data_IF_319881611546
#
_entry.id   IF_319881611546
#
_cell.length_a   1.000
_cell.length_b   1.000
_cell.length_c   1.000
_cell.angle_alpha   90.00
_cell.angle_beta   90.00
_cell.angle_gamma   90.00
#
_symmetry.space_group_name_H-M   'P 1'
#
loop_
_entity.id
_entity.type
_entity.pdbx_description
1 polymer ?
#
# COMPACT_ATOMS: atom_id res chain seq x y z
N UNK A 1 17.07 13.50 11.93
CA UNK A 1 17.34 12.43 11.39
C UNK A 1 17.44 11.18 11.70
N UNK A 2 17.04 10.05 11.06
CA UNK A 2 17.03 8.88 11.37
C UNK A 2 18.28 8.41 11.42
N UNK A 3 18.55 6.81 12.26
CA UNK A 3 19.70 6.27 12.12
C UNK A 3 19.81 5.62 10.84
N UNK A 4 20.39 5.91 10.06
CA UNK A 4 21.20 5.27 8.26
C UNK A 4 21.47 3.78 8.85
N UNK A 5 21.04 2.84 8.10
CA UNK A 5 21.48 1.17 7.99
C UNK A 5 22.52 1.18 6.82
N UNK A 6 23.65 0.70 6.82
CA UNK A 6 24.40 0.32 5.88
C UNK A 6 24.38 -1.63 5.93
N UNK A 7 24.15 -1.88 4.58
CA UNK A 7 24.31 -3.17 4.85
C UNK A 7 25.14 -3.61 3.18
N UNK A 8 25.91 -4.73 3.66
CA UNK A 8 26.97 -4.76 2.69
C UNK A 8 26.11 -5.87 1.57
N UNK A 9 26.60 -5.98 0.57
CA UNK A 9 25.80 -7.09 -0.36
C UNK A 9 25.32 -6.76 -1.52
N UNK A 10 24.35 -7.43 -2.08
CA UNK A 10 23.27 -7.34 -3.37
C UNK A 10 22.36 -6.83 -2.73
N UNK A 11 21.40 -5.99 -3.44
CA UNK A 11 20.14 -5.54 -3.52
C UNK A 11 18.94 -6.75 -2.68
N UNK A 12 19.60 -7.64 -2.71
CA UNK A 12 18.36 -8.90 -2.39
C UNK A 12 18.79 -8.79 -0.64
N UNK A 13 20.25 -8.61 -0.49
CA UNK A 13 20.40 -8.98 0.73
C UNK A 13 19.61 -7.50 1.79
N UNK A 14 19.24 -6.57 1.05
CA UNK A 14 18.60 -5.80 1.66
C UNK A 14 17.00 -6.18 2.18
N UNK A 15 16.35 -6.44 1.19
CA UNK A 15 15.07 -7.21 1.42
C UNK A 15 15.05 -8.31 2.08
N UNK A 16 15.94 -8.97 1.92
CA UNK A 16 16.18 -10.11 3.33
C UNK A 16 16.40 -10.12 4.31
N UNK A 17 16.88 -8.66 4.35
CA UNK A 17 17.18 -7.96 5.61
C UNK A 17 16.00 -7.16 6.60
N UNK A 18 14.90 -6.36 5.34
CA UNK A 18 13.99 -5.95 5.48
C UNK A 18 12.79 -6.94 6.43
N UNK A 19 13.10 -7.83 5.28
CA UNK A 19 12.22 -9.05 5.86
C UNK A 19 12.09 -9.47 7.20
N UNK A 20 13.32 -9.77 7.50
CA UNK A 20 13.86 -10.56 8.49
C UNK A 20 13.51 -9.40 9.71
N UNK A 21 13.28 -8.12 9.88
CA UNK A 21 13.47 -7.60 10.31
C UNK A 21 11.40 -7.24 10.45
N UNK A 22 10.78 -7.89 9.70
CA UNK A 22 9.07 -7.76 9.48
C UNK A 22 8.91 -6.39 9.11
N UNK A 23 9.94 -5.80 8.75
CA UNK A 23 9.62 -3.99 7.40
C UNK A 23 8.84 -4.29 6.58
N UNK A 24 8.54 -5.39 6.32
CA UNK A 24 7.90 -5.28 4.33
C UNK A 24 6.55 -6.76 4.77
N UNK A 25 5.79 -6.53 3.93
CA UNK A 25 4.49 -6.70 3.78
C UNK A 25 5.15 -8.46 2.76
N UNK A 26 6.00 -8.76 3.04
CA UNK A 26 6.18 -10.08 2.45
C UNK A 26 7.23 -9.71 0.93
N UNK A 27 6.44 -8.85 -0.15
CA UNK A 27 7.20 -8.50 -1.25
C UNK A 27 8.51 -7.72 -1.04
N UNK A 28 9.31 -7.77 -2.06
CA UNK A 28 10.55 -6.87 -2.34
C UNK A 28 10.17 -5.24 -2.13
N UNK A 29 11.43 -4.73 -1.47
CA UNK A 29 11.00 -3.04 -0.89
C UNK A 29 11.78 -2.28 -2.30
N UNK A 30 11.52 -1.02 -2.24
CA UNK A 30 12.98 0.04 -2.96
C UNK A 30 13.21 0.03 -1.70
N UNK A 31 14.69 -0.27 -1.87
CA UNK A 31 15.83 0.54 -0.33
C UNK A 31 15.64 2.42 -0.63
N UNK A 32 15.43 2.88 0.69
CA UNK A 32 14.80 3.67 1.39
C UNK A 32 15.78 5.14 1.29
N UNK A 33 17.18 5.15 0.47
CA UNK A 33 17.83 5.86 0.57
C UNK A 33 18.29 7.20 0.79
N UNK A 34 19.03 8.39 1.38
CA UNK A 34 18.75 9.12 1.80
C UNK A 34 17.94 10.07 0.87
N UNK A 35 18.84 9.56 -0.58
CA UNK A 35 18.29 10.61 -1.84
C UNK A 35 16.72 10.31 -2.36
N UNK A 36 16.86 8.80 -2.38
CA UNK A 36 15.29 8.63 -2.47
C UNK A 36 14.25 9.58 -1.93
N UNK A 37 14.26 9.35 -0.42
CA UNK A 37 13.44 10.30 0.63
C UNK A 37 13.05 11.53 0.34
N UNK A 38 14.88 11.88 0.26
CA UNK A 38 14.87 13.41 -0.35
C UNK A 38 13.87 14.06 -1.59
N UNK A 39 14.27 13.12 -2.64
CA UNK A 39 13.29 13.42 -3.62
C UNK A 39 11.93 13.00 -3.53
N UNK A 40 11.03 12.35 -2.80
CA UNK A 40 9.78 12.39 -2.49
C UNK A 40 9.78 13.56 -1.69
N UNK A 41 10.58 14.23 -0.74
CA UNK A 41 10.37 15.55 -0.30
C UNK A 41 10.07 16.23 -0.66
N UNK A 42 10.62 16.25 -1.58
CA UNK A 42 10.58 17.51 -2.26
C UNK A 42 9.26 18.17 -3.32
N UNK A 43 7.94 17.39 -3.14
CA UNK A 43 6.75 16.84 -3.27
C UNK A 43 5.54 17.26 -2.72
N UNK A 44 6.00 17.90 -1.48
CA UNK A 44 5.32 18.59 -0.06
C UNK A 44 6.12 19.71 0.51
N UNK A 45 5.14 20.62 0.97
CA UNK A 45 5.43 22.17 1.68
C UNK A 45 5.47 21.81 3.23
N UNK A 46 5.40 20.64 3.45
CA UNK A 46 5.22 19.95 4.83
C UNK A 46 6.78 19.82 5.38
N UNK A 47 7.08 19.96 6.68
CA UNK A 47 8.19 19.93 7.44
C UNK A 47 8.52 18.86 7.40
N UNK A 48 10.01 17.84 7.22
CA UNK A 48 9.89 16.22 7.49
C UNK A 48 9.88 16.24 8.95
N UNK A 49 9.82 16.66 9.78
CA UNK A 49 9.25 16.39 11.44
C UNK A 49 7.84 16.71 12.00
N UNK A 50 6.86 17.29 10.57
CA UNK A 50 5.94 17.50 11.18
C UNK A 50 4.91 15.81 10.94
N UNK A 51 4.18 16.41 12.17
CA UNK A 51 3.34 14.99 12.73
C UNK A 51 2.37 15.04 11.85
N UNK A 52 1.59 14.32 11.48
CA UNK A 52 0.46 13.77 10.04
C UNK A 52 -0.33 13.55 11.17
N UNK A 53 -0.61 12.72 12.61
CA UNK A 53 -1.46 11.64 13.51
C UNK A 53 -0.76 10.68 14.32
N UNK A 54 -1.16 10.25 14.74
CA UNK A 54 -1.04 9.10 15.33
C UNK A 54 -1.77 8.06 15.16
N UNK A 55 -0.59 6.81 14.62
CA UNK A 55 -1.50 5.91 14.12
C UNK A 55 -1.62 4.63 14.78
N UNK A 56 -3.30 3.82 15.33
CA UNK A 56 -3.51 3.94 16.33
C UNK A 56 -3.35 2.17 16.34
N UNK A 57 -2.32 1.83 17.18
CA UNK A 57 -2.35 0.60 18.12
C UNK A 57 -1.21 0.88 19.39
N UNK A 58 0.16 1.59 18.19
CA UNK A 58 1.43 1.87 18.89
C UNK A 58 1.19 3.15 19.62
N UNK A 59 0.07 4.24 19.21
CA UNK A 59 0.53 5.78 18.69
C UNK A 59 1.21 6.44 18.86
N UNK A 60 2.24 5.47 18.14
CA UNK A 60 3.50 6.19 17.55
C UNK A 60 2.56 7.54 16.34
N UNK A 61 3.82 8.58 16.33
CA UNK A 61 3.85 9.61 15.37
C UNK A 61 4.05 9.36 13.78
N UNK A 62 2.97 9.43 13.23
CA UNK A 62 3.48 9.61 11.58
C UNK A 62 4.08 10.71 11.00
N UNK A 63 5.17 10.79 11.29
CA UNK A 63 6.06 12.38 10.33
C UNK A 63 6.09 12.30 9.06
N UNK A 64 5.92 13.16 8.77
CA UNK A 64 5.66 13.42 6.95
C UNK A 64 7.27 12.83 6.49
N UNK A 65 9.02 12.86 7.16
CA UNK A 65 9.26 11.78 6.29
C UNK A 65 9.08 10.34 7.23
N UNK A 66 8.91 9.78 7.89
CA UNK A 66 7.98 8.51 8.41
C UNK A 66 7.73 7.69 6.95
N UNK A 67 6.28 8.25 6.62
CA UNK A 67 5.84 8.52 5.58
C UNK A 67 6.44 8.60 3.97
N UNK A 68 6.82 9.28 4.16
CA UNK A 68 8.13 9.19 2.75
C UNK A 68 9.30 7.98 2.79
N UNK A 69 9.54 7.54 3.59
CA UNK A 69 10.43 6.24 3.65
C UNK A 69 9.33 5.42 3.55
N UNK A 70 8.20 5.12 3.64
CA UNK A 70 7.36 3.66 3.76
C UNK A 70 6.41 4.14 2.22
N UNK A 71 6.65 5.40 1.76
CA UNK A 71 6.07 5.36 0.37
C UNK A 71 7.23 4.97 -0.58
N UNK A 72 8.41 5.44 -0.58
CA UNK A 72 9.68 4.77 -1.28
C UNK A 72 9.96 3.58 -0.88
N UNK A 73 9.84 2.58 0.25
CA UNK A 73 10.44 1.20 0.40
C UNK A 73 8.76 0.52 -0.93
N UNK A 74 7.28 1.24 -0.42
CA UNK A 74 6.68 0.80 -1.20
C UNK A 74 6.62 0.82 -3.28
N UNK A 75 7.86 1.27 -3.73
CA UNK A 75 7.74 2.18 -4.84
C UNK A 75 7.01 2.92 -5.81
N UNK A 76 6.69 4.35 -4.55
CA UNK A 76 5.87 5.35 -5.15
C UNK A 76 7.08 6.09 -6.16
N UNK A 77 6.30 6.60 -6.93
CA UNK A 77 7.06 7.36 -7.24
C UNK A 77 6.84 9.20 -6.86
N UNK A 78 8.00 9.92 -6.80
CA UNK A 78 8.04 10.90 -5.62
C UNK A 78 6.83 11.55 -5.97
N UNK A 79 5.81 11.88 -6.55
CA UNK A 79 4.55 12.53 -7.02
C UNK A 79 4.01 11.88 -6.38
N UNK A 80 3.58 10.91 -6.11
CA UNK A 80 2.51 10.52 -5.02
C UNK A 80 2.73 10.87 -4.26
N UNK A 81 3.73 11.39 -3.25
CA UNK A 81 3.43 11.14 -1.71
C UNK A 81 2.86 12.00 -1.26
N UNK A 82 1.86 13.88 -2.10
CA UNK A 82 0.72 13.80 -1.33
C UNK A 82 -0.78 13.15 -1.02
N UNK A 83 -0.34 12.47 -1.87
CA UNK A 83 -1.92 11.02 -2.01
C UNK A 83 -2.02 10.47 -0.50
N UNK A 84 -0.32 9.77 -0.51
CA UNK A 84 -0.19 9.19 0.36
C UNK A 84 -0.34 9.83 1.99
N UNK A 85 0.23 10.95 2.39
CA UNK A 85 -0.03 12.16 2.93
C UNK A 85 -1.65 12.13 3.41
N UNK A 86 -2.08 12.62 2.82
CA UNK A 86 -3.62 12.96 2.89
C UNK A 86 -4.21 11.22 2.96
N UNK A 87 -4.19 10.31 2.37
CA UNK A 87 -4.42 8.90 3.08
C UNK A 87 -4.31 9.34 4.80
N UNK A 88 -2.91 9.04 5.14
CA UNK A 88 -2.08 8.81 6.48
C UNK A 88 -3.19 9.67 7.57
N UNK A 89 -3.19 10.97 7.30
CA UNK A 89 -4.13 12.15 7.47
C UNK A 89 -5.37 11.42 7.75
N UNK A 90 -5.95 10.83 6.76
CA UNK A 90 -7.51 10.47 7.17
C UNK A 90 -7.18 8.91 7.83
N UNK A 91 -6.69 7.82 7.97
CA UNK A 91 -6.68 7.38 8.62
C UNK A 91 -5.65 7.09 10.09
N UNK A 92 -5.48 8.47 10.36
CA UNK A 92 -5.26 8.95 12.08
C UNK A 92 -6.23 9.43 12.29
N UNK A 93 -7.07 9.84 11.66
CA UNK A 93 -8.67 10.67 12.16
C UNK A 93 -8.84 9.83 13.01
N UNK A 94 -9.54 10.02 14.32
CA UNK A 94 -9.90 9.22 15.22
C UNK A 94 -11.07 8.77 14.82
N UNK A 95 -12.26 9.44 14.34
CA UNK A 95 -13.34 8.44 13.71
C UNK A 95 -13.53 7.69 12.78
N UNK A 96 -12.42 7.28 11.78
CA UNK A 96 -11.94 6.14 11.21
C UNK A 96 -11.71 4.78 12.04
N UNK A 97 -11.38 4.75 13.18
CA UNK A 97 -11.31 4.04 13.94
C UNK A 97 -9.99 2.58 13.26
N UNK A 98 -8.57 3.43 13.19
CA UNK A 98 -7.92 2.55 12.77
C UNK A 98 -7.42 1.16 13.56
N UNK A 99 -7.50 1.76 14.86
CA UNK A 99 -7.20 0.21 15.79
C UNK A 99 -8.41 -0.34 15.65
N UNK A 100 -9.41 -0.60 15.33
CA UNK A 100 -10.85 -1.24 15.64
C UNK A 100 -10.47 -2.08 14.06
N UNK A 101 -10.02 -1.34 12.88
CA UNK A 101 -10.10 -2.30 11.69
C UNK A 101 -8.63 -3.39 11.52
N UNK A 102 -7.32 -2.81 13.08
CA UNK A 102 -6.52 -3.75 12.88
C UNK A 102 -6.92 -5.11 13.95
N UNK A 103 -7.13 -4.46 15.00
CA UNK A 103 -7.36 -5.40 15.89
C UNK A 103 -8.70 -6.43 15.97
N UNK A 104 -9.67 -6.28 14.87
CA UNK A 104 -10.32 -7.24 14.33
C UNK A 104 -10.14 -8.76 13.69
N UNK A 105 -10.59 -9.72 13.89
CA UNK A 105 -11.18 -10.81 13.43
C UNK A 105 -11.86 -10.82 12.02
N UNK A 106 -12.38 -9.58 11.72
CA UNK A 106 -12.92 -9.53 10.30
C UNK A 106 -11.54 -9.15 9.23
N UNK A 107 -11.41 -9.91 7.93
CA UNK A 107 -10.37 -9.52 6.94
C UNK A 107 -10.69 -8.07 6.54
N UNK A 108 -10.05 -7.02 7.29
CA UNK A 108 -10.79 -5.56 6.73
C UNK A 108 -9.29 -5.10 5.92
N UNK A 109 -9.15 -4.40 4.67
CA UNK A 109 -8.59 -3.75 4.44
C UNK A 109 -8.31 -2.11 4.31
N UNK A 110 -7.78 -1.40 3.88
CA UNK A 110 -7.57 0.11 4.23
C UNK A 110 -8.13 0.20 2.11
N UNK A 111 -8.57 0.74 2.18
CA UNK A 111 -9.40 1.37 0.82
C UNK A 111 -9.02 2.75 0.56
N UNK A 112 -7.98 3.19 0.10
CA UNK A 112 -7.55 4.68 -0.34
C UNK A 112 -8.40 4.68 -1.91
N UNK A 113 -9.42 6.02 -1.93
CA UNK A 113 -9.80 6.31 -3.07
C UNK A 113 -9.56 7.56 -2.80
N UNK A 114 -8.99 8.06 -4.54
CA UNK A 114 -8.46 9.39 -5.13
C UNK A 114 -9.51 10.43 -5.88
N UNK A 115 -10.12 10.93 -5.58
CA UNK A 115 -10.87 12.12 -6.18
C UNK A 115 -10.52 13.29 -7.03
N UNK A 116 -10.84 14.12 -8.00
CA UNK A 116 -10.49 15.42 -8.22
C UNK A 116 -9.48 14.63 -9.62
N UNK A 117 -9.04 15.46 -9.80
CA UNK A 117 -8.11 16.49 -10.85
C UNK A 117 -6.49 15.28 -10.97
N UNK A 118 -6.02 15.48 -9.36
CA UNK A 118 -4.87 14.63 -9.20
C UNK A 118 -4.85 13.20 -9.68
N UNK A 119 -6.00 12.66 -9.56
CA UNK A 119 -6.58 11.33 -10.18
C UNK A 119 -5.48 10.75 -11.75
N UNK A 120 -6.09 11.87 -12.34
CA UNK A 120 -5.49 11.77 -14.06
C UNK A 120 -4.15 12.63 -14.11
N UNK A 121 -3.59 13.58 -13.11
CA UNK A 121 -2.75 14.11 -13.27
C UNK A 121 -1.51 12.73 -12.87
N UNK A 122 -1.92 12.39 -12.15
CA UNK A 122 -0.73 10.83 -11.18
C UNK A 122 -1.22 9.72 -11.97
N UNK A 123 -2.53 9.73 -12.55
CA UNK A 123 -2.25 8.17 -13.59
C UNK A 123 -2.99 7.11 -12.93
N UNK A 124 -4.02 7.68 -11.86
CA UNK A 124 -4.61 6.41 -10.93
C UNK A 124 -5.88 5.87 -12.11
N UNK A 125 -5.86 4.55 -11.51
CA UNK A 125 -6.87 3.89 -12.81
C UNK A 125 -8.57 4.22 -11.54
N UNK A 126 -9.59 4.24 -12.13
CA UNK A 126 -10.51 4.04 -11.29
C UNK A 126 -11.55 3.43 -12.59
N UNK A 127 -11.06 2.83 -13.55
CA UNK A 127 -11.84 2.31 -14.59
C UNK A 127 -11.43 1.01 -14.60
N UNK A 128 -12.08 -0.17 -15.48
CA UNK A 128 -12.00 -2.10 -15.34
C UNK A 128 -10.73 -2.28 -14.80
N UNK A 129 -10.72 -2.85 -14.40
CA UNK A 129 -9.69 -3.78 -13.30
C UNK A 129 -9.34 -2.67 -12.29
N UNK A 130 -9.37 -1.82 -11.69
CA UNK A 130 -9.01 -0.63 -10.94
C UNK A 130 -8.62 -1.10 -9.60
N UNK A 131 -9.47 -2.56 -8.76
CA UNK A 131 -8.59 -2.85 -7.84
C UNK A 131 -7.78 -4.24 -7.98
N UNK A 132 -7.01 -4.04 -9.68
CA UNK A 132 -6.03 -5.19 -9.86
C UNK A 132 -4.85 -4.66 -10.07
N UNK A 133 -3.92 -5.24 -11.12
CA UNK A 133 -2.77 -4.83 -11.17
C UNK A 133 -2.86 -3.93 -12.85
N UNK A 134 -1.68 -3.30 -12.95
CA UNK A 134 -1.25 -2.35 -13.88
C UNK A 134 -1.20 -0.96 -14.22
N UNK A 135 -1.36 -0.58 -13.15
CA UNK A 135 -1.33 0.47 -12.47
C UNK A 135 -0.49 0.79 -11.40
N UNK A 136 0.89 1.59 -11.40
CA UNK A 136 1.84 1.53 -10.34
C UNK A 136 1.34 2.87 -9.42
N UNK A 137 0.76 3.93 -9.86
CA UNK A 137 0.05 4.80 -8.83
C UNK A 137 -1.00 3.75 -7.74
N UNK A 138 -2.29 3.03 -8.07
CA UNK A 138 -3.05 2.38 -7.27
C UNK A 138 -2.14 1.37 -6.07
N UNK A 139 -1.27 0.64 -7.55
CA UNK A 139 -0.27 -0.38 -6.53
C UNK A 139 0.58 0.14 -5.40
N UNK A 140 1.09 1.03 -5.58
CA UNK A 140 1.93 1.22 -5.13
C UNK A 140 1.50 2.63 -3.42
N UNK A 141 0.97 3.58 -3.89
CA UNK A 141 0.21 3.77 -3.00
C UNK A 141 -0.67 3.17 -1.74
N UNK A 142 -1.64 2.39 -2.33
CA UNK A 142 -2.24 1.35 -1.51
C UNK A 142 -0.95 0.86 -0.70
N UNK A 143 -0.28 0.21 -1.16
CA UNK A 143 1.38 -0.37 -0.57
C UNK A 143 1.69 0.09 0.48
N UNK A 144 1.99 1.94 0.24
CA UNK A 144 2.85 2.36 1.06
C UNK A 144 1.51 3.13 2.15
N UNK A 145 0.34 3.06 1.86
CA UNK A 145 -0.72 3.21 3.45
C UNK A 145 -0.49 2.04 4.78
N UNK A 146 -0.32 0.75 3.33
CA UNK A 146 -0.06 -0.34 4.47
C UNK A 146 1.30 -0.51 4.54
N UNK A 147 2.37 -0.53 4.31
CA UNK A 147 3.37 -0.12 5.49
C UNK A 147 3.72 0.65 6.47
N UNK A 148 3.21 1.85 6.24
CA UNK A 148 3.03 3.05 6.81
C UNK A 148 2.21 2.50 8.51
N UNK A 149 1.04 1.33 7.95
CA UNK A 149 0.41 0.76 9.08
C UNK A 149 1.15 -0.14 9.66
N UNK A 150 2.13 -1.20 9.14
CA UNK A 150 3.38 -2.00 9.90
C UNK A 150 4.09 -1.39 10.62
N UNK A 151 4.95 -0.34 10.20
CA UNK A 151 6.30 0.04 10.51
C UNK A 151 6.01 1.58 11.29
N UNK A 152 4.95 1.96 11.34
CA UNK A 152 4.79 2.91 11.89
C UNK A 152 3.21 2.56 13.19
N UNK A 153 2.55 1.91 12.64
CA UNK A 153 1.29 1.43 13.68
C UNK A 153 1.42 0.17 14.09
N UNK A 154 2.63 -0.73 13.71
CA UNK A 154 2.46 -1.98 14.42
C UNK A 154 1.48 -2.84 13.59
N UNK A 155 0.92 -2.73 12.91
CA UNK A 155 -0.31 -3.79 12.04
C UNK A 155 0.45 -4.86 11.32
N UNK A 156 1.35 -5.09 11.44
CA UNK A 156 1.79 -6.70 10.80
C UNK A 156 1.16 -8.13 11.75
N UNK A 157 0.76 -8.96 10.60
CA UNK A 157 0.29 -10.39 10.58
C UNK A 157 0.91 -10.76 12.03
N UNK A 158 0.01 -11.04 12.88
CA UNK A 158 0.58 -12.30 13.78
C UNK A 158 0.79 -11.32 15.17
N UNK A 159 0.93 -10.24 15.01
CA UNK A 159 1.01 -8.99 16.15
C UNK A 159 -0.07 -8.10 16.48
N UNK A 160 -0.35 -7.02 15.79
CA UNK A 160 -1.55 -6.55 15.89
C UNK A 160 -2.48 -6.63 14.95
N UNK A 161 -2.25 -7.23 13.90
CA UNK A 161 -3.09 -7.86 12.62
C UNK A 161 -4.18 -9.16 13.18
N UNK A 162 -5.60 -9.10 13.62
CA UNK A 162 -5.68 -10.39 14.37
C UNK A 162 -7.15 -10.83 13.14
N UNK A 163 -6.97 -10.47 11.76
CA UNK A 163 -8.00 -11.17 11.15
C UNK A 163 -7.18 -12.56 10.73
N UNK A 164 -8.80 -13.99 10.83
CA UNK A 164 -8.65 -14.98 10.90
C UNK A 164 -8.08 -15.51 9.86
N UNK A 165 -8.09 -14.55 8.71
CA UNK A 165 -8.14 -15.66 7.33
C UNK A 165 -7.58 -14.51 6.19
N UNK A 166 -7.74 -12.91 6.60
CA UNK A 166 -6.79 -12.35 5.47
C UNK A 166 -7.38 -11.94 4.35
N UNK A 167 -7.32 -11.13 3.61
CA UNK A 167 -7.19 -10.65 2.35
C UNK A 167 -6.39 -10.27 1.61
N UNK A 168 -6.50 -10.14 0.40
CA UNK A 168 -5.55 -9.70 -0.82
C UNK A 168 -5.71 -8.48 -0.83
N UNK A 169 -6.34 -7.61 -0.48
CA UNK A 169 -6.47 -5.88 -0.17
C UNK A 169 -5.36 -5.39 0.91
N UNK A 170 -5.05 -6.42 1.63
CA UNK A 170 -4.25 -6.29 2.99
C UNK A 170 -2.89 -5.61 2.05
N UNK A 171 -2.70 -6.12 1.20
CA UNK A 171 -1.01 -5.68 0.53
C UNK A 171 -1.08 -4.22 -0.28
N UNK A 172 -2.32 -3.46 -0.59
CA UNK A 172 -2.46 -2.41 -0.68
C UNK A 172 -3.83 -2.54 -1.78
N UNK A 173 -4.85 -1.40 -1.36
CA UNK A 173 -5.97 -1.06 -1.74
C UNK A 173 -6.27 0.27 -2.09
N UNK A 174 -6.23 0.80 -3.55
CA UNK A 174 -6.18 1.92 -3.83
C UNK A 174 -6.65 2.11 -5.02
N UNK A 175 -7.95 3.15 -5.28
CA UNK A 175 -8.41 3.16 -6.42
C UNK A 175 -8.77 4.92 -6.98
N UNK A 176 -8.50 5.42 -8.25
CA UNK A 176 -9.55 6.69 -8.48
C UNK A 176 -10.98 6.29 -8.66
N UNK A 177 -11.99 7.29 -7.91
CA UNK A 177 -13.03 7.59 -8.78
C UNK A 177 -13.27 7.56 -10.70
N UNK A 178 -14.28 7.40 -11.18
CA UNK A 178 -14.49 7.69 -12.00
C UNK A 178 -15.44 8.73 -12.44
N UNK A 179 -15.33 9.50 -12.04
CA UNK A 179 -16.08 10.78 -12.11
C UNK A 179 -16.44 11.14 -13.21
N UNK A 180 -16.26 10.50 -14.64
CA UNK A 180 -16.40 10.39 -16.00
C UNK A 180 -17.19 10.05 -16.54
N UNK A 181 -17.53 8.96 -15.86
CA UNK A 181 -18.66 7.54 -16.19
C UNK A 181 -20.02 7.52 -15.15
N UNK A 182 -19.85 8.35 -13.85
CA UNK A 182 -20.47 8.67 -12.73
C UNK A 182 -22.05 8.90 -13.02
N UNK A 183 -22.71 8.92 -13.01
CA UNK A 183 -24.17 9.80 -12.68
C UNK A 183 -24.43 10.43 -11.80
N UNK A 184 -23.68 10.32 -10.37
CA UNK A 184 -23.42 11.00 -9.68
C UNK A 184 -22.44 12.23 -9.82
N UNK A 185 -22.59 13.39 -8.60
CA UNK A 185 -21.52 13.90 -8.23
C UNK A 185 -19.92 13.52 -7.39
N UNK A 186 -18.98 13.63 -8.06
CA UNK A 186 -18.31 13.17 -7.67
C UNK A 186 -17.98 13.30 -5.87
N UNK A 187 -17.81 11.88 -5.38
CA UNK A 187 -17.70 11.63 -3.98
C UNK A 187 -17.20 12.66 -3.00
N UNK A 188 -15.92 13.83 -3.37
CA UNK A 188 -15.44 14.62 -2.39
C UNK A 188 -16.36 16.19 -2.91
N UNK A 189 -16.97 16.09 -3.80
CA UNK A 189 -17.89 17.23 -3.93
C UNK A 189 -19.37 16.90 -3.00
N UNK A 190 -19.68 15.33 -2.91
CA UNK A 190 -20.90 15.08 -1.91
C UNK A 190 -20.53 15.29 -0.74
N UNK A 191 -19.46 15.24 -0.37
CA UNK A 191 -18.95 15.97 1.31
C UNK A 191 -18.63 17.11 1.17
N UNK A 192 -18.79 18.04 0.41
CA UNK A 192 -18.79 19.60 0.28
C UNK A 192 -17.33 19.60 0.00
N UNK A 193 -16.39 19.45 -0.89
CA UNK A 193 -15.18 19.83 -1.27
C UNK A 193 -15.59 20.47 -2.67
N UNK A 194 -15.14 21.90 -3.19
CA UNK A 194 -15.17 21.42 -4.78
C UNK A 194 -14.77 20.96 -5.24
N UNK A 195 -14.84 20.95 -6.94
CA UNK A 195 -14.71 19.83 -7.85
C UNK A 195 -13.68 19.87 -8.19
N UNK A 196 -12.68 20.94 -7.96
CA UNK A 196 -11.46 20.88 -8.72
C UNK A 196 -10.53 20.68 -7.36
N UNK A 197 -11.35 20.48 -6.21
CA UNK A 197 -10.20 20.07 -4.76
C UNK A 197 -9.68 18.85 -5.26
N UNK A 198 -8.38 18.51 -5.23
CA UNK A 198 -7.40 17.36 -5.30
C UNK A 198 -8.15 16.53 -3.84
N UNK A 199 -8.51 15.23 -3.59
CA UNK A 199 -9.07 15.00 -2.46
C UNK A 199 -8.98 13.30 -2.10
N UNK A 200 -8.59 12.65 -0.60
CA UNK A 200 -8.18 11.23 -0.65
C UNK A 200 -9.30 10.95 0.34
N UNK A 201 -9.93 10.08 0.30
CA UNK A 201 -10.55 8.98 1.61
C UNK A 201 -9.90 7.62 1.39
N UNK A 202 -10.33 7.73 3.10
CA UNK A 202 -9.78 5.83 3.40
C UNK A 202 -11.33 5.51 4.16
N UNK A 203 -11.44 4.18 3.32
CA UNK A 203 -12.25 3.71 4.28
C UNK A 203 -12.22 2.32 4.46
N UNK A 204 -12.48 1.54 5.87
CA UNK A 204 -12.50 0.41 5.55
C UNK A 204 -13.35 -0.53 4.30
N UNK A 205 -12.45 -1.66 3.78
CA UNK A 205 -13.32 -2.45 2.80
C UNK A 205 -12.97 -3.81 3.50
N UNK A 206 -14.61 -4.32 4.01
CA UNK A 206 -14.17 -5.95 4.36
C UNK A 206 -13.92 -6.95 3.32
N UNK A 207 -13.11 -8.10 3.40
CA UNK A 207 -12.90 -8.89 2.60
C UNK A 207 -14.02 -9.71 1.81
N UNK A 208 -13.67 -9.89 0.67
CA UNK A 208 -14.46 -10.56 -0.01
C UNK A 208 -14.76 -12.35 0.78
N UNK A 209 -16.55 -12.65 0.88
CA UNK A 209 -16.27 -13.65 1.85
C UNK A 209 -16.66 -15.26 0.99
N UNK A 210 -16.67 -14.90 -0.64
CA UNK A 210 -16.53 -16.14 -1.64
C UNK A 210 -15.12 -17.14 -2.17
N UNK A 211 -15.24 -17.92 -1.13
CA UNK A 211 -14.42 -18.93 -1.82
C UNK A 211 -14.77 -19.90 -2.96
N UNK A 212 -15.57 -19.52 -4.25
CA UNK A 212 -16.20 -20.89 -4.48
C UNK A 212 -14.92 -21.99 -5.16
N UNK A 213 -15.74 -23.16 -4.35
CA UNK A 213 -15.02 -24.44 -5.31
C UNK A 213 -15.92 -25.27 -5.80
N UNK A 214 -16.27 -24.42 -7.13
CA UNK A 214 -16.63 -25.43 -8.40
C UNK A 214 -15.94 -26.23 -9.00
N UNK A 215 -16.55 -27.60 -9.42
CA UNK A 215 -15.99 -28.58 -9.55
C UNK A 215 -14.54 -28.23 -11.05
N UNK A 216 -14.66 -27.00 -11.75
CA UNK A 216 -13.91 -26.53 -12.40
C UNK A 216 -12.65 -25.83 -11.65
N UNK A 217 -12.78 -25.44 -10.48
CA UNK A 217 -11.98 -24.98 -9.80
C UNK A 217 -10.73 -25.71 -8.85
N UNK A 218 -10.61 -26.97 -8.86
CA UNK A 218 -9.40 -27.81 -8.77
C UNK A 218 -9.50 -29.25 -8.60
N UNK A 219 -9.93 -29.89 -10.43
CA UNK A 219 -9.50 -31.31 -10.48
C UNK A 219 -8.21 -31.95 -9.65
N UNK A 220 -8.72 -33.16 -8.92
CA UNK A 220 -7.19 -33.67 -8.10
C UNK A 220 -6.02 -33.56 -9.04
N UNK A 221 -5.90 -33.07 -10.40
CA UNK A 221 -4.60 -33.40 -11.85
C UNK A 221 -4.71 -31.83 -11.34
N UNK A 222 -5.23 -30.70 -10.78
CA UNK A 222 -4.63 -29.13 -10.69
C UNK A 222 -4.28 -29.03 -9.29
N UNK A 223 -4.17 -30.19 -7.95
CA UNK A 223 -3.40 -30.09 -7.25
C UNK A 223 -2.13 -30.81 -7.54
N UNK A 224 -0.98 -30.49 -7.62
CA UNK A 224 0.15 -31.00 -8.12
C UNK A 224 1.11 -30.57 -7.12
N UNK A 225 1.93 -31.87 -6.61
CA UNK A 225 2.92 -32.21 -5.45
C UNK A 225 3.92 -30.95 -6.30
N UNK A 226 4.34 -30.47 -5.04
CA UNK A 226 6.40 -29.36 -5.37
C UNK A 226 6.87 -29.89 -5.41
N UNK A 227 8.19 -29.85 -5.75
CA UNK A 227 8.90 -30.64 -5.80
C UNK A 227 10.16 -30.71 -4.90
N UNK A 228 10.78 -31.86 -4.45
CA UNK A 228 11.87 -32.22 -3.85
C UNK A 228 12.85 -30.67 -3.94
N UNK A 229 13.11 -29.77 -2.71
CA UNK A 229 13.91 -28.57 -2.33
C UNK A 229 15.38 -28.94 -3.11
N UNK A 230 15.26 -28.37 -3.88
CA UNK A 230 17.03 -28.78 -4.84
C UNK A 230 18.32 -27.45 -4.10
N UNK A 231 19.23 -27.81 -3.55
CA UNK A 231 20.74 -27.09 -3.16
C UNK A 231 20.77 -25.74 -3.91
N UNK A 232 20.57 -25.96 -5.40
CA UNK A 232 22.04 -24.74 -6.02
C UNK A 232 20.80 -23.85 -7.21
N UNK A 233 20.79 -22.89 -7.33
CA UNK A 233 19.96 -21.76 -7.71
C UNK A 233 21.65 -21.12 -8.87
N UNK A 234 21.30 -21.55 -10.22
CA UNK A 234 22.45 -20.31 -11.04
C UNK A 234 21.56 -19.57 -11.90
N UNK A 235 21.24 -18.61 -11.54
CA UNK A 235 19.93 -17.35 -11.86
C UNK A 235 20.35 -17.06 -13.61
N UNK A 236 20.10 -17.62 -14.29
CA UNK A 236 19.33 -16.74 -16.08
C UNK A 236 18.62 -16.04 -16.02
N UNK A 237 18.15 -14.92 -15.82
CA UNK A 237 16.77 -14.29 -15.88
C UNK A 237 16.01 -13.73 -17.28
N UNK A 238 15.07 -14.57 -17.51
CA UNK A 238 14.76 -14.44 -18.94
C UNK A 238 13.39 -13.20 -18.64
N UNK A 239 13.31 -12.63 -19.86
CA UNK A 239 12.20 -11.21 -19.89
C UNK A 239 11.53 -11.96 -20.77
N UNK A 240 10.30 -12.31 -20.60
CA UNK A 240 8.90 -12.93 -21.48
C UNK A 240 8.25 -11.91 -22.23
N UNK A 241 8.42 -10.38 -21.80
CA UNK A 241 7.65 -9.72 -22.36
C UNK A 241 8.82 -8.50 -23.58
N UNK A 242 9.90 -9.18 -23.92
CA UNK A 242 10.72 -8.49 -24.82
C UNK A 242 10.10 -9.21 -26.39
N UNK A 243 9.14 -10.01 -26.68
CA UNK A 243 8.37 -10.50 -27.94
C UNK A 243 6.60 -10.34 -28.37
N UNK A 244 6.37 -9.00 -27.24
CA UNK A 244 4.95 -8.64 -28.04
C UNK A 244 5.18 -7.35 -28.57
#
# INVERSE_FOLDING_TARGET
>A
MPELLTIEGEISDVFDYYEAQGWTDGLPVVPPTEAAVAAALEYTDLAPDDVLGKIPATRAEATVHAVAVNAVMAGCKPEYLPVVISAIRGLAHPDFNAYGIQATTNPVAVLVVVNGPIAEELGFNGKGNCLGQGFRANATVGRAVRLCMINIGGGAPQTMDKATQGQPGKYGMCIAENEEESPWDPFHVERGYDKETRAVSVTPSPGRRTFSTWPAAAPPESCVPSPPRRRRWVTRTCNSAADR
#
